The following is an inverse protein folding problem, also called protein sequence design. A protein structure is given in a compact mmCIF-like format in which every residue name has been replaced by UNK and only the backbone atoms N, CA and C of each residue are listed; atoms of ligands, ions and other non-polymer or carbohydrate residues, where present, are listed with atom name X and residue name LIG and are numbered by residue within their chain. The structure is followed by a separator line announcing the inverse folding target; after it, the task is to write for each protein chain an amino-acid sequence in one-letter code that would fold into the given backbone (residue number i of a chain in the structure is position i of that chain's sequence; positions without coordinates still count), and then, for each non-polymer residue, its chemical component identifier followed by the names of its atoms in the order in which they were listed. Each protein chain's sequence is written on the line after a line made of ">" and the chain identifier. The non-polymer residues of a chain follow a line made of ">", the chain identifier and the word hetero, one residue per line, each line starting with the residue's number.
data_IF_995670837787
#
_entry.id   IF_995670837787
#
_cell.length_a   1.000
_cell.length_b   1.000
_cell.length_c   1.000
_cell.angle_alpha   90.00
_cell.angle_beta   90.00
_cell.angle_gamma   90.00
#
_symmetry.space_group_name_H-M   'P 1'
#
loop_
_entity.id
_entity.type
_entity.pdbx_description
1 polymer ?
#
# COMPACT_ATOMS: atom_id res chain seq x y z
N UNK A 1 29.22 28.21 19.86
CA UNK A 1 27.80 27.49 20.12
C UNK A 1 27.83 27.11 21.99
N UNK A 2 26.68 28.31 22.23
CA UNK A 2 27.02 28.09 23.79
C UNK A 2 25.73 27.04 24.06
N UNK A 3 26.27 25.85 25.35
CA UNK A 3 25.02 25.10 25.86
C UNK A 3 24.00 25.87 27.02
N UNK A 4 22.44 25.35 26.28
CA UNK A 4 21.70 25.96 26.98
C UNK A 4 21.42 24.72 28.39
N UNK A 5 22.13 25.25 29.17
CA UNK A 5 21.71 24.70 30.62
C UNK A 5 20.48 24.74 30.98
N UNK A 6 19.52 24.31 30.94
CA UNK A 6 18.26 24.41 31.88
C UNK A 6 18.52 24.55 33.12
N UNK A 7 17.45 24.91 34.15
CA UNK A 7 17.89 24.83 35.30
C UNK A 7 17.14 23.06 35.93
N UNK A 8 17.73 22.01 36.93
CA UNK A 8 17.52 21.21 37.19
C UNK A 8 15.72 21.03 37.83
N UNK A 9 14.83 21.09 38.08
CA UNK A 9 13.75 20.80 38.47
C UNK A 9 13.65 19.85 39.66
N UNK A 10 14.14 20.09 40.61
CA UNK A 10 13.72 18.39 41.63
C UNK A 10 12.86 18.16 41.84
N UNK A 11 12.65 16.92 41.35
CA UNK A 11 11.38 16.17 41.38
C UNK A 11 10.84 15.80 42.60
N UNK A 12 10.35 15.90 42.99
CA UNK A 12 9.72 15.29 44.82
C UNK A 12 8.53 14.04 43.53
N UNK A 13 9.19 12.86 44.23
CA UNK A 13 8.64 11.67 43.81
C UNK A 13 7.27 12.00 44.94
N UNK A 14 5.99 12.44 44.75
CA UNK A 14 5.16 11.62 45.13
C UNK A 14 4.45 10.58 44.63
N UNK A 15 4.07 9.72 45.78
CA UNK A 15 4.03 8.26 45.52
C UNK A 15 2.30 7.85 44.59
N UNK A 16 2.33 8.18 43.27
CA UNK A 16 1.27 8.07 42.49
C UNK A 16 0.18 6.88 42.57
N UNK A 17 -0.65 6.93 43.97
CA UNK A 17 -1.99 6.23 43.71
C UNK A 17 -2.03 5.53 42.48
N UNK A 18 -2.07 4.67 41.48
CA UNK A 18 -2.50 4.14 40.38
C UNK A 18 -4.53 4.23 40.29
N UNK A 19 -4.56 5.45 40.24
CA UNK A 19 -6.14 5.68 40.00
C UNK A 19 -6.35 4.52 38.92
N UNK A 20 -7.59 3.45 38.62
CA UNK A 20 -8.35 2.88 37.62
C UNK A 20 -8.47 4.25 36.76
N UNK A 21 -8.04 4.21 35.11
CA UNK A 21 -8.60 4.71 34.33
C UNK A 21 -9.59 4.95 34.08
N UNK A 22 -10.96 5.40 33.93
CA UNK A 22 -12.45 5.28 33.65
C UNK A 22 -12.58 6.34 32.47
N UNK A 23 -12.64 5.70 31.69
CA UNK A 23 -13.18 6.54 30.63
C UNK A 23 -14.34 7.04 30.42
N UNK A 24 -15.23 7.90 30.42
CA UNK A 24 -16.38 8.36 30.31
C UNK A 24 -16.75 8.79 29.50
N UNK A 25 -18.07 8.64 28.38
CA UNK A 25 -18.26 9.49 27.51
C UNK A 25 -19.47 10.68 27.96
N UNK A 26 -18.97 11.81 27.45
CA UNK A 26 -20.47 13.13 27.34
C UNK A 26 -21.67 12.36 26.45
N UNK A 27 -22.25 12.14 26.82
CA UNK A 27 -23.31 12.03 25.57
C UNK A 27 -24.07 13.56 25.67
N UNK A 28 -23.69 14.23 26.14
CA UNK A 28 -24.97 15.62 25.92
C UNK A 28 -23.81 16.59 24.69
N UNK A 29 -22.54 16.05 25.07
CA UNK A 29 -21.62 17.33 24.06
C UNK A 29 -20.78 16.27 22.78
N UNK A 30 -21.08 14.96 22.87
CA UNK A 30 -20.86 14.03 21.61
C UNK A 30 -22.17 13.61 20.60
N UNK A 31 -21.86 14.38 19.16
CA UNK A 31 -22.53 13.65 18.29
C UNK A 31 -22.22 12.29 17.71
N UNK A 32 -23.01 11.71 18.19
CA UNK A 32 -23.44 10.17 17.54
C UNK A 32 -24.37 9.53 16.36
N UNK A 33 -23.59 8.81 15.25
CA UNK A 33 -24.77 8.25 14.57
C UNK A 33 -25.34 6.97 15.10
N UNK A 34 -26.36 6.68 15.33
CA UNK A 34 -26.80 5.03 15.07
C UNK A 34 -26.95 4.54 13.86
N UNK A 35 -26.34 3.28 13.56
CA UNK A 35 -26.15 2.42 12.99
C UNK A 35 -26.90 1.54 13.38
N UNK A 36 -27.90 1.11 12.51
CA UNK A 36 -28.87 -0.10 12.95
C UNK A 36 -28.29 -1.24 12.78
N UNK A 37 -28.68 -2.57 13.55
CA UNK A 37 -28.47 -3.55 12.71
C UNK A 37 -28.96 -3.99 11.93
N UNK A 38 -28.01 -4.95 10.98
CA UNK A 38 -28.61 -5.75 9.34
C UNK A 38 -29.93 -5.93 9.64
N UNK A 39 -30.66 -6.93 10.76
CA UNK A 39 -31.52 -7.59 11.32
C UNK A 39 -32.47 -6.86 11.25
N UNK A 40 -32.57 -4.97 11.34
CA UNK A 40 -33.22 -4.22 11.42
C UNK A 40 -33.85 -3.57 10.04
N UNK A 41 -33.13 -3.88 8.75
CA UNK A 41 -33.18 -3.59 7.80
C UNK A 41 -34.41 -4.49 6.95
N UNK A 42 -35.55 -3.99 6.64
CA UNK A 42 -36.77 -4.71 5.21
C UNK A 42 -35.76 -5.87 4.58
N UNK A 43 -36.47 -6.38 4.13
CA UNK A 43 -36.02 -7.13 2.73
C UNK A 43 -35.79 -6.99 1.50
N UNK A 44 -37.20 -6.15 1.03
CA UNK A 44 -36.75 -5.14 0.11
C UNK A 44 -35.72 -4.06 0.30
N UNK A 45 -35.08 -3.76 0.89
CA UNK A 45 -33.73 -2.34 0.79
C UNK A 45 -32.65 -3.81 0.94
N UNK A 46 -32.52 -5.03 1.40
CA UNK A 46 -31.30 -5.73 1.28
C UNK A 46 -31.54 -6.00 0.18
N UNK A 47 -32.33 -6.59 -0.66
CA UNK A 47 -32.67 -6.88 -2.24
C UNK A 47 -31.75 -5.67 -2.93
N UNK A 48 -31.82 -4.47 -2.63
CA UNK A 48 -32.06 -3.19 -3.19
C UNK A 48 -30.10 -3.04 -3.02
N UNK A 49 -29.73 -4.13 -2.30
CA UNK A 49 -27.87 -3.52 -1.73
C UNK A 49 -27.42 -4.27 -3.19
N UNK A 50 -26.22 -3.51 -3.67
CA UNK A 50 -25.82 -3.69 -5.03
C UNK A 50 -25.07 -4.97 -5.45
N UNK A 51 -24.77 -5.79 -4.02
CA UNK A 51 -23.93 -7.16 -4.52
C UNK A 51 -25.04 -7.57 -3.28
N UNK A 52 -25.02 -8.77 -3.84
CA UNK A 52 -25.35 -10.30 -2.67
C UNK A 52 -24.19 -10.63 -2.19
N UNK A 53 -24.79 -11.82 -0.89
CA UNK A 53 -23.86 -12.59 -0.53
C UNK A 53 -22.68 -13.73 -1.86
N UNK A 54 -23.39 -13.50 -2.67
CA UNK A 54 -22.80 -14.92 -4.16
C UNK A 54 -22.22 -14.09 -4.84
N UNK A 55 -22.78 -12.84 -4.71
CA UNK A 55 -21.67 -12.11 -5.66
C UNK A 55 -19.85 -11.76 -4.72
N UNK A 56 -20.31 -11.37 -3.52
CA UNK A 56 -18.60 -11.41 -2.86
C UNK A 56 -18.29 -12.34 -2.79
N UNK A 57 -18.99 -13.69 -3.11
CA UNK A 57 -18.14 -15.01 -2.88
C UNK A 57 -17.73 -15.34 -4.27
N UNK A 58 -18.12 -14.89 -5.25
CA UNK A 58 -17.45 -14.83 -6.42
C UNK A 58 -16.10 -13.65 -7.04
N UNK A 59 -17.08 -12.77 -6.53
CA UNK A 59 -15.58 -11.61 -6.40
C UNK A 59 -14.34 -12.14 -5.57
N UNK A 60 -13.98 -12.86 -4.61
CA UNK A 60 -13.25 -13.30 -3.90
C UNK A 60 -12.84 -14.45 -4.53
N UNK A 61 -13.64 -15.22 -4.88
CA UNK A 61 -12.95 -16.79 -5.58
C UNK A 61 -12.27 -15.72 -7.00
N UNK A 62 -12.77 -15.23 -8.07
CA UNK A 62 -12.07 -14.32 -8.94
C UNK A 62 -11.10 -14.13 -8.83
N UNK A 63 -10.41 -13.25 -7.49
CA UNK A 63 -9.46 -12.54 -7.13
C UNK A 63 -8.33 -13.68 -6.98
N UNK A 64 -8.78 -14.87 -6.49
CA UNK A 64 -7.62 -15.69 -6.23
C UNK A 64 -6.57 -15.91 -7.19
N UNK A 65 -6.62 -16.45 -8.18
CA UNK A 65 -5.76 -16.81 -9.68
C UNK A 65 -5.20 -15.66 -9.49
N UNK A 66 -5.69 -14.42 -9.83
CA UNK A 66 -4.91 -12.99 -9.77
C UNK A 66 -3.98 -12.87 -8.67
N UNK A 67 -4.16 -12.69 -7.58
CA UNK A 67 -2.53 -13.13 -6.54
C UNK A 67 -1.89 -14.41 -6.37
N UNK A 68 -2.68 -15.66 -6.98
CA UNK A 68 -1.53 -16.41 -7.38
C UNK A 68 -0.78 -16.01 -8.59
N UNK A 69 -1.14 -15.43 -9.71
CA UNK A 69 -0.12 -15.27 -10.63
C UNK A 69 0.86 -14.01 -10.26
N UNK A 70 0.23 -12.68 -9.59
CA UNK A 70 0.99 -12.29 -9.21
C UNK A 70 2.11 -12.36 -8.04
N UNK A 71 1.90 -13.55 -7.35
CA UNK A 71 3.07 -14.33 -6.64
C UNK A 71 4.35 -14.78 -7.35
N UNK A 72 3.28 -15.82 -8.40
CA UNK A 72 4.69 -16.48 -9.47
C UNK A 72 5.17 -15.60 -9.96
N UNK A 73 4.78 -14.56 -10.42
CA UNK A 73 5.85 -13.80 -11.49
C UNK A 73 6.80 -12.59 -10.45
N UNK A 74 6.88 -13.38 -9.55
CA UNK A 74 7.23 -12.45 -8.14
C UNK A 74 6.98 -11.25 -8.34
N UNK A 75 5.98 -11.02 -7.97
CA UNK A 75 4.97 -9.27 -8.28
C UNK A 75 5.14 -8.06 -9.70
N UNK A 76 5.92 -9.21 -10.30
CA UNK A 76 5.82 -8.42 -12.02
C UNK A 76 4.35 -8.40 -11.88
N UNK A 77 3.74 -7.50 -12.76
CA UNK A 77 2.54 -6.97 -12.74
C UNK A 77 1.64 -7.33 -14.19
N UNK A 78 1.42 -8.54 -14.77
CA UNK A 78 1.20 -8.76 -15.90
C UNK A 78 0.47 -7.12 -16.45
N UNK A 79 0.23 -6.92 -17.28
CA UNK A 79 -0.35 -6.11 -18.51
C UNK A 79 -1.87 -5.88 -17.85
N UNK A 80 -2.49 -4.89 -17.66
CA UNK A 80 -3.72 -4.83 -16.38
C UNK A 80 -4.58 -4.90 -17.47
N UNK A 81 -6.03 -5.78 -17.63
CA UNK A 81 -7.13 -5.85 -18.67
C UNK A 81 -8.29 -6.17 -18.17
N UNK A 82 -9.20 -6.58 -18.77
CA UNK A 82 -10.52 -6.14 -18.32
C UNK A 82 -11.16 -7.71 -17.15
N UNK A 83 -10.14 -8.46 -17.39
CA UNK A 83 -9.94 -9.45 -17.08
C UNK A 83 -9.41 -9.73 -15.98
N UNK A 84 -8.13 -9.44 -15.95
CA UNK A 84 -6.85 -9.26 -14.79
C UNK A 84 -6.61 -7.31 -14.29
N UNK A 85 -7.03 -7.07 -12.76
CA UNK A 85 -6.83 -6.34 -12.49
C UNK A 85 -5.22 -6.39 -11.04
N UNK A 86 -4.33 -6.08 -11.09
CA UNK A 86 -3.37 -6.06 -10.19
C UNK A 86 -3.80 -5.06 -8.93
N UNK A 87 -4.07 -3.86 -9.10
CA UNK A 87 -4.13 -2.38 -8.74
C UNK A 87 -5.37 -3.17 -7.19
N UNK A 88 -4.92 -2.88 -5.76
CA UNK A 88 -5.56 -2.86 -4.71
C UNK A 88 -5.71 -4.74 -4.25
N UNK A 89 -4.80 -5.13 -5.21
CA UNK A 89 -4.73 -6.26 -4.73
C UNK A 89 -2.71 -6.84 -4.31
N UNK A 90 -2.33 -5.62 -4.10
CA UNK A 90 -0.74 -5.69 -3.69
C UNK A 90 -0.98 -6.09 -2.44
N UNK A 91 -1.66 -5.87 -1.14
CA UNK A 91 -1.32 -6.02 -0.01
C UNK A 91 -1.76 -7.23 0.00
N UNK A 92 -2.37 -8.00 -0.51
CA UNK A 92 -2.72 -9.90 -0.85
C UNK A 92 -1.81 -10.55 -1.00
N UNK A 93 -1.22 -9.90 -1.72
CA UNK A 93 0.44 -10.81 -1.58
C UNK A 93 1.14 -11.28 -0.25
N UNK A 94 1.52 -12.51 -0.44
CA UNK A 94 2.49 -12.85 0.55
C UNK A 94 3.40 -11.51 1.00
N UNK A 95 4.21 -10.80 0.04
CA UNK A 95 5.31 -9.83 0.14
C UNK A 95 4.18 -8.47 0.94
N UNK A 96 3.60 -8.12 0.30
CA UNK A 96 2.67 -6.91 0.25
C UNK A 96 1.96 -7.03 2.01
N UNK A 97 1.90 -8.01 2.10
CA UNK A 97 0.69 -7.90 3.29
C UNK A 97 2.17 -8.43 4.53
N UNK A 98 3.14 -8.80 4.47
CA UNK A 98 3.90 -8.81 5.05
C UNK A 98 4.70 -7.31 5.63
N UNK A 99 5.08 -6.75 4.25
CA UNK A 99 5.56 -5.55 4.22
C UNK A 99 4.70 -4.13 5.41
N UNK A 100 3.40 -4.71 4.90
CA UNK A 100 2.05 -3.82 5.69
C UNK A 100 2.24 -4.14 7.21
N UNK A 101 2.71 -5.49 7.64
CA UNK A 101 2.32 -5.72 8.58
C UNK A 101 3.78 -5.45 9.53
N UNK A 102 4.82 -5.18 9.21
CA UNK A 102 6.25 -4.77 9.65
C UNK A 102 6.22 -3.47 9.57
N UNK A 103 5.78 -3.04 8.66
CA UNK A 103 5.58 -0.93 8.86
C UNK A 103 4.98 -0.34 10.15
N UNK A 104 3.81 -1.12 10.29
CA UNK A 104 2.87 -0.99 11.46
C UNK A 104 3.55 -1.24 12.95
N UNK A 105 4.20 -2.52 12.31
CA UNK A 105 4.96 -3.20 13.87
C UNK A 105 6.05 -2.17 13.99
N UNK A 106 6.67 -1.92 13.23
CA UNK A 106 7.90 -0.95 13.15
C UNK A 106 6.91 0.32 13.92
N UNK A 107 6.16 1.02 13.51
CA UNK A 107 5.94 2.13 13.69
C UNK A 107 4.66 2.68 15.59
N UNK A 108 4.63 0.82 15.71
CA UNK A 108 4.02 0.58 17.08
C UNK A 108 5.08 0.71 17.98
N UNK A 109 6.13 0.09 17.76
CA UNK A 109 7.55 -0.25 18.95
C UNK A 109 8.23 0.98 18.52
N UNK A 110 8.25 1.36 17.67
CA UNK A 110 9.06 3.11 17.94
C UNK A 110 8.11 4.17 19.00
N UNK A 111 6.53 4.41 19.48
CA UNK A 111 5.86 5.04 20.05
C UNK A 111 6.23 4.35 21.37
N UNK A 112 5.88 3.02 21.41
CA UNK A 112 6.48 2.21 22.66
C UNK A 112 8.02 2.46 23.06
N UNK A 113 9.02 2.55 22.80
CA UNK A 113 10.35 2.83 23.36
C UNK A 113 10.56 4.52 23.61
N UNK A 114 9.92 5.09 23.01
CA UNK A 114 9.92 6.66 23.29
C UNK A 114 8.52 7.08 24.58
N UNK A 115 7.88 6.46 25.00
CA UNK A 115 7.02 6.90 26.04
C UNK A 115 8.17 5.38 27.08
N UNK A 116 8.54 4.78 26.37
CA UNK A 116 9.28 3.86 27.42
C UNK A 116 10.20 4.78 28.18
N UNK A 117 11.22 5.86 26.94
CA UNK A 117 11.68 6.93 27.55
C UNK A 117 11.50 7.89 28.07
N UNK A 118 10.52 8.49 28.20
CA UNK A 118 9.78 9.27 28.50
C UNK A 118 9.22 9.45 29.94
N UNK A 119 8.89 7.90 30.25
CA UNK A 119 8.87 7.16 31.80
C UNK A 119 10.07 7.23 32.81
N UNK A 120 11.14 6.96 32.25
CA UNK A 120 12.18 6.76 32.87
C UNK A 120 12.98 8.29 33.08
N UNK A 121 12.83 8.73 32.32
CA UNK A 121 13.17 10.12 32.35
C UNK A 121 12.43 11.29 33.22
N UNK A 122 10.94 10.77 33.13
CA UNK A 122 9.89 11.63 33.89
C UNK A 122 9.41 12.75 32.85
N UNK A 123 9.50 12.56 31.73
CA UNK A 123 8.91 13.37 30.76
C UNK A 123 7.91 13.35 30.14
N UNK A 124 6.98 14.15 29.82
CA UNK A 124 5.49 14.05 28.87
C UNK A 124 5.66 14.65 27.95
N UNK A 125 6.07 14.06 26.74
CA UNK A 125 6.02 15.06 25.71
C UNK A 125 5.08 14.30 24.46
N UNK A 126 3.74 14.42 24.14
CA UNK A 126 2.75 13.87 23.75
C UNK A 126 2.91 14.46 21.75
N UNK A 127 3.73 15.84 21.66
CA UNK A 127 3.74 16.01 20.78
C UNK A 127 5.00 15.56 19.70
N UNK A 128 6.21 14.82 20.86
CA UNK A 128 6.98 14.24 20.01
C UNK A 128 7.05 12.47 20.00
N UNK A 129 6.31 11.90 20.18
CA UNK A 129 5.57 10.81 19.95
C UNK A 129 4.85 11.11 18.85
N UNK A 130 4.32 12.47 18.17
CA UNK A 130 3.46 11.95 17.18
C UNK A 130 4.48 11.92 16.24
N UNK A 131 5.27 12.75 16.45
CA UNK A 131 6.89 13.01 15.21
C UNK A 131 7.28 12.00 15.20
N UNK A 132 7.50 10.93 15.82
CA UNK A 132 7.99 9.54 15.63
C UNK A 132 7.21 8.57 15.21
N UNK A 133 5.92 8.71 15.27
CA UNK A 133 5.00 7.78 14.57
C UNK A 133 4.91 8.72 13.29
N UNK A 134 5.07 9.94 12.57
CA UNK A 134 4.94 10.65 11.43
C UNK A 134 5.76 10.18 10.41
N UNK A 135 7.00 9.91 11.23
CA UNK A 135 8.35 9.68 10.76
C UNK A 135 8.30 8.17 10.02
N UNK A 136 7.91 7.10 10.80
CA UNK A 136 7.37 5.26 10.44
C UNK A 136 6.64 5.75 9.69
N UNK A 137 4.98 6.43 9.40
CA UNK A 137 4.03 6.58 8.52
C UNK A 137 4.27 6.90 7.17
N UNK A 138 5.26 7.89 7.41
CA UNK A 138 5.58 8.63 6.71
C UNK A 138 5.64 8.66 4.86
N UNK A 139 6.36 7.16 4.95
CA UNK A 139 6.89 6.36 4.07
C UNK A 139 5.39 5.67 2.96
N UNK A 140 4.70 5.23 3.99
CA UNK A 140 3.00 4.65 3.85
C UNK A 140 2.38 5.54 2.81
N UNK A 141 2.22 6.94 3.62
CA UNK A 141 1.82 7.94 2.57
C UNK A 141 2.39 8.28 0.80
N UNK A 142 3.56 8.35 0.95
CA UNK A 142 4.27 9.06 -0.60
C UNK A 142 4.07 8.07 -0.79
N UNK A 143 4.44 6.34 -0.70
CA UNK A 143 3.28 5.57 -1.48
C UNK A 143 2.28 5.68 -1.77
N UNK A 144 1.09 5.85 -0.90
CA UNK A 144 -0.40 6.08 -1.34
C UNK A 144 -0.76 7.04 -2.60
N UNK A 145 0.26 8.19 -2.44
CA UNK A 145 0.15 9.47 -3.08
C UNK A 145 0.95 8.95 -4.67
N UNK A 146 1.93 8.44 -4.85
CA UNK A 146 2.10 7.91 -5.74
C UNK A 146 1.56 6.52 -6.45
N UNK A 147 0.93 5.87 -5.81
CA UNK A 147 0.24 5.13 -6.05
C UNK A 147 -1.21 5.50 -7.01
N UNK A 148 -1.80 6.90 -6.36
CA UNK A 148 -2.72 7.35 -6.82
C UNK A 148 -2.47 8.63 -7.85
N UNK A 149 -1.41 9.14 -7.78
CA UNK A 149 -0.20 9.65 -9.42
C UNK A 149 -0.38 8.89 -10.75
N UNK A 150 -0.39 7.19 -10.36
CA UNK A 150 0.11 6.65 -11.21
C UNK A 150 -1.79 6.01 -11.79
N UNK A 151 -2.70 5.72 -11.19
CA UNK A 151 -3.65 5.72 -11.08
C UNK A 151 -4.53 6.62 -11.99
N UNK A 152 -4.27 8.27 -11.61
CA UNK A 152 -4.57 8.83 -12.86
C UNK A 152 -3.75 9.31 -13.47
N UNK A 153 -3.20 8.93 -13.79
CA UNK A 153 -2.00 8.99 -15.22
C UNK A 153 -2.50 7.91 -16.09
N UNK A 154 -2.71 6.46 -15.44
CA UNK A 154 -3.76 5.80 -16.40
C UNK A 154 -5.23 5.80 -16.80
N UNK A 155 -5.90 6.65 -16.20
CA UNK A 155 -7.26 7.20 -16.63
C UNK A 155 -6.79 7.83 -17.23
N UNK A 156 -6.15 9.26 -17.67
CA UNK A 156 -6.04 9.99 -18.61
C UNK A 156 -5.64 9.38 -19.83
N UNK A 157 -4.25 8.50 -19.69
CA UNK A 157 -4.08 7.56 -20.77
C UNK A 157 -5.27 6.67 -21.42
N UNK A 158 -5.99 6.52 -20.66
CA UNK A 158 -7.02 4.84 -21.49
C UNK A 158 -8.31 6.44 -21.45
N UNK A 159 -8.30 7.52 -21.67
CA UNK A 159 -9.63 8.44 -22.07
C UNK A 159 -9.09 9.19 -23.02
N UNK A 160 -7.85 9.73 -23.12
CA UNK A 160 -6.61 10.18 -24.46
C UNK A 160 -6.88 8.86 -25.48
N UNK A 161 -6.95 8.08 -25.09
CA UNK A 161 -6.62 6.93 -26.27
C UNK A 161 -8.47 6.57 -27.06
N UNK A 162 -9.65 6.99 -26.05
CA UNK A 162 -10.94 7.02 -26.56
C UNK A 162 -11.07 7.67 -27.08
N UNK A 163 -10.86 9.08 -26.98
CA UNK A 163 -11.01 10.10 -27.90
C UNK A 163 -10.12 10.09 -29.41
N UNK A 164 -9.32 9.98 -29.66
CA UNK A 164 -8.80 9.23 -30.79
C UNK A 164 -9.05 8.23 -31.81
N UNK A 165 -9.69 7.37 -31.20
CA UNK A 165 -10.63 6.36 -31.63
C UNK A 165 -12.13 6.70 -32.70
N UNK A 166 -12.56 7.75 -32.26
CA UNK A 166 -13.77 8.67 -32.47
C UNK A 166 -13.92 9.93 -33.61
N UNK A 167 -12.46 10.37 -33.65
CA UNK A 167 -11.93 11.22 -34.13
C UNK A 167 -11.53 11.62 -35.42
N UNK A 168 -11.20 9.84 -35.93
CA UNK A 168 -10.98 9.48 -37.20
C UNK A 168 -11.81 9.25 -38.58
N UNK A 169 -11.88 10.17 -39.53
CA UNK A 169 -12.70 10.02 -40.72
C UNK A 169 -12.23 8.73 -41.16
N UNK A 170 -12.82 7.46 -40.88
CA UNK A 170 -13.01 6.41 -41.81
C UNK A 170 -12.66 6.81 -43.56
N UNK A 171 -10.65 7.07 -43.50
CA UNK A 171 -10.18 7.26 -44.75
C UNK A 171 -10.11 5.84 -45.59
N UNK A 172 -10.69 5.34 -46.19
CA UNK A 172 -11.12 4.61 -47.30
C UNK A 172 -10.05 3.84 -47.88
N UNK A 173 -9.95 2.65 -47.46
CA UNK A 173 -8.98 1.47 -47.52
C UNK A 173 -8.64 1.75 -48.75
N UNK A 174 -7.22 2.53 -49.39
CA UNK A 174 -6.76 2.04 -50.41
C UNK A 174 -6.04 1.59 -50.33
N UNK A 175 -5.93 0.20 -51.41
CA UNK A 175 -5.67 -1.19 -51.65
C UNK A 175 -3.96 -1.17 -51.61
N UNK A 176 -3.96 -2.70 -50.76
CA UNK A 176 -3.32 -3.03 -50.51
C UNK A 176 -1.49 -3.41 -51.01
N UNK A 177 -0.38 -2.58 -51.12
CA UNK A 177 0.19 -3.34 -51.86
C UNK A 177 1.04 -4.60 -51.53
N UNK A 178 1.06 -4.98 -52.79
CA UNK A 178 1.61 -6.40 -53.01
C UNK A 178 2.65 -7.04 -51.93
N UNK A 179 2.71 -8.40 -51.42
CA UNK A 179 3.69 -8.89 -51.16
C UNK A 179 4.85 -9.19 -51.66
N UNK A 180 5.73 -8.82 -51.23
CA UNK A 180 7.21 -9.57 -52.06
C UNK A 180 7.70 -10.37 -51.40
N UNK A 181 7.72 -11.47 -52.37
CA UNK A 181 8.77 -12.86 -51.84
C UNK A 181 9.83 -12.65 -50.52
N UNK A 182 9.84 -12.86 -49.37
CA UNK A 182 11.35 -12.73 -48.62
C UNK A 182 11.65 -14.09 -48.69
N UNK A 183 13.14 -14.30 -49.18
CA UNK A 183 13.75 -14.77 -49.82
C UNK A 183 14.28 -15.34 -48.19
N UNK A 184 14.21 -17.27 -47.90
CA UNK A 184 15.01 -17.94 -47.18
C UNK A 184 16.35 -17.58 -46.77
N UNK A 185 16.64 -17.66 -46.21
CA UNK A 185 18.48 -17.71 -45.68
C UNK A 185 18.78 -18.92 -44.61
N UNK A 186 19.59 -19.20 -44.98
CA UNK A 186 20.33 -20.85 -44.14
C UNK A 186 20.82 -20.26 -42.60
N UNK A 187 20.49 -21.35 -41.83
CA UNK A 187 21.22 -21.92 -40.86
C UNK A 187 22.75 -21.35 -40.51
N UNK A 188 22.98 -21.18 -38.79
CA UNK A 188 24.30 -21.51 -38.54
C UNK A 188 24.59 -20.18 -37.61
N UNK A 189 25.42 -20.08 -36.57
CA UNK A 189 26.33 -21.01 -36.03
C UNK A 189 25.88 -20.58 -34.49
N UNK A 190 26.25 -21.19 -33.82
CA UNK A 190 26.65 -21.03 -32.18
C UNK A 190 27.62 -20.41 -32.09
N UNK A 191 28.20 -19.53 -30.94
CA UNK A 191 28.63 -19.05 -30.23
C UNK A 191 28.49 -18.89 -28.33
N UNK A 192 29.35 -20.09 -27.69
CA UNK A 192 29.05 -19.45 -26.08
C UNK A 192 30.63 -18.84 -25.54
N UNK A 193 29.92 -18.30 -24.39
CA UNK A 193 31.22 -17.91 -23.67
C UNK A 193 31.18 -16.35 -22.77
N UNK A 194 31.22 -16.47 -21.69
CA UNK A 194 31.52 -15.74 -20.39
C UNK A 194 32.35 -14.21 -20.63
N UNK A 195 31.64 -13.58 -19.75
CA UNK A 195 32.46 -12.97 -18.48
C UNK A 195 31.74 -12.19 -16.94
N UNK A 196 31.28 -12.95 -16.34
CA UNK A 196 31.85 -12.01 -15.14
C UNK A 196 31.64 -10.56 -14.92
N UNK A 197 30.50 -10.69 -13.68
CA UNK A 197 30.47 -9.34 -13.44
C UNK A 197 30.65 -9.29 -12.04
N UNK A 198 31.61 -8.76 -11.20
CA UNK A 198 32.17 -8.69 -9.93
C UNK A 198 30.63 -7.57 -9.29
N UNK A 199 30.34 -8.51 -8.18
CA UNK A 199 29.40 -7.52 -7.26
C UNK A 199 30.45 -8.06 -5.75
N UNK A 200 31.08 -7.09 -5.10
CA UNK A 200 31.88 -7.00 -3.86
C UNK A 200 30.96 -7.37 -2.50
N UNK A 201 31.53 -8.24 -2.07
CA UNK A 201 31.20 -8.82 -0.84
C UNK A 201 31.12 -7.63 0.41
N UNK A 202 30.72 -7.23 0.70
CA UNK A 202 30.22 -6.27 2.12
C UNK A 202 30.83 -7.46 3.14
N UNK A 203 31.98 -6.93 4.14
CA UNK A 203 32.16 -7.84 4.86
C UNK A 203 31.26 -7.60 6.06
N UNK A 204 30.45 -8.99 6.90
CA UNK A 204 29.75 -8.83 8.10
C UNK A 204 30.84 -8.89 9.79
N UNK A 205 30.38 -7.48 9.84
CA UNK A 205 31.48 -7.26 11.50
C UNK A 205 30.79 -8.35 12.14
N UNK A 206 31.30 -9.13 13.01
CA UNK A 206 30.74 -9.57 14.41
C UNK A 206 30.52 -9.04 15.37
N UNK A 207 29.22 -8.54 15.91
CA UNK A 207 29.00 -8.50 17.44
C UNK A 207 29.81 -9.42 18.50
N UNK A 208 30.74 -8.39 19.20
CA UNK A 208 30.82 -8.60 20.46
C UNK A 208 29.82 -8.89 21.46
#
# INVERSE_FOLDING_TARGET
>A
MKPCLRPRRSIVQEDAVMTNATVTFNLEKTTYQKIDHLNDFSEEYIESVWYSYEDYAAIKQSIKPIIREMMRSNCLIPEESDEFTSRGLECRTKFGSRSKARARENAIQSVLEEQAIQRDEGLHDPDFIAEIYMEFTGISAIEALNRGLKDQKFVLDEFGKQERIEGEPRTKQLASPKTLPIAKKRRGSKTQTVLEGRVQSLEVVPAL
#
